data_IF_357987239832
#
_entry.id   IF_357987239832
#
_cell.length_a   1.000
_cell.length_b   1.000
_cell.length_c   1.000
_cell.angle_alpha   90.00
_cell.angle_beta   90.00
_cell.angle_gamma   90.00
#
_symmetry.space_group_name_H-M   'P 1'
#
loop_
_entity.id
_entity.type
_entity.pdbx_description
1 polymer ?
#
# COMPACT_ATOMS: atom_id res chain seq x y z
N UNK A 1 1.12 27.24 12.12
CA UNK A 1 2.33 26.58 12.65
C UNK A 1 2.89 26.33 11.48
N UNK A 2 4.52 26.25 11.89
CA UNK A 2 5.38 24.81 10.45
C UNK A 2 5.68 23.73 11.28
N UNK A 3 5.35 22.90 10.45
CA UNK A 3 5.49 21.55 11.11
C UNK A 3 7.09 21.62 11.51
N UNK A 4 7.26 20.35 12.76
CA UNK A 4 8.60 20.19 13.34
C UNK A 4 9.74 20.34 11.70
N UNK A 5 10.62 20.43 12.02
CA UNK A 5 11.58 20.18 10.89
C UNK A 5 12.52 18.81 10.85
N UNK A 6 12.16 18.72 12.09
CA UNK A 6 12.87 16.61 12.60
C UNK A 6 11.55 16.15 11.66
N UNK A 7 10.38 15.92 11.90
CA UNK A 7 9.36 15.62 11.62
C UNK A 7 9.55 14.95 9.68
N UNK A 8 9.10 16.31 9.16
CA UNK A 8 9.78 16.63 7.73
C UNK A 8 11.07 15.61 7.34
N UNK A 9 11.81 15.78 7.87
CA UNK A 9 13.12 14.85 7.63
C UNK A 9 13.01 14.01 7.89
N UNK A 10 12.33 13.18 8.70
CA UNK A 10 11.87 11.76 9.04
C UNK A 10 10.61 11.52 7.82
N UNK A 11 9.67 11.96 7.87
CA UNK A 11 8.96 11.86 6.58
C UNK A 11 9.98 11.54 5.39
N UNK A 12 10.39 12.18 4.47
CA UNK A 12 11.44 12.33 3.62
C UNK A 12 12.44 11.37 3.73
N UNK A 13 12.59 10.48 4.47
CA UNK A 13 13.96 9.75 4.97
C UNK A 13 13.08 7.85 4.55
N UNK A 14 11.74 8.43 5.28
CA UNK A 14 10.92 7.14 4.90
C UNK A 14 9.86 7.17 3.92
N UNK A 15 9.53 7.79 3.27
CA UNK A 15 8.75 8.18 1.70
C UNK A 15 9.45 8.35 0.90
N UNK A 16 10.72 9.08 0.89
CA UNK A 16 10.99 9.05 -0.34
C UNK A 16 11.51 8.16 -1.14
N UNK A 17 12.20 6.77 -0.34
CA UNK A 17 12.51 5.66 -0.93
C UNK A 17 11.51 4.35 -1.68
N UNK A 18 10.05 5.27 -0.77
CA UNK A 18 9.12 4.45 -1.18
C UNK A 18 8.43 5.10 -2.59
N UNK A 19 8.85 6.02 -2.61
CA UNK A 19 8.37 6.65 -3.99
C UNK A 19 8.94 6.93 -4.91
N UNK A 20 10.31 6.78 -4.54
CA UNK A 20 11.04 6.48 -6.18
C UNK A 20 11.09 5.13 -6.62
N UNK A 21 11.00 4.06 -5.67
CA UNK A 21 10.31 2.73 -6.01
C UNK A 21 9.31 2.90 -6.76
N UNK A 22 8.20 3.08 -6.22
CA UNK A 22 7.03 3.79 -6.77
C UNK A 22 6.93 4.22 -8.75
N UNK A 23 7.79 5.67 -8.75
CA UNK A 23 8.04 6.02 -9.76
C UNK A 23 8.78 4.92 -10.68
N UNK A 24 9.69 4.43 -10.51
CA UNK A 24 10.55 3.56 -10.74
C UNK A 24 9.63 1.99 -11.84
N UNK A 25 8.92 1.77 -10.32
CA UNK A 25 7.93 0.74 -11.30
C UNK A 25 6.59 0.67 -12.31
N UNK A 26 6.15 2.04 -11.71
CA UNK A 26 5.17 2.32 -12.63
C UNK A 26 4.97 3.40 -13.52
N UNK A 27 6.62 3.70 -14.04
CA UNK A 27 6.91 4.88 -14.22
C UNK A 27 6.04 5.79 -14.44
N UNK A 28 5.62 6.59 -13.67
CA UNK A 28 4.18 7.74 -13.12
C UNK A 28 4.98 8.66 -12.47
N UNK A 29 4.88 9.93 -12.51
CA UNK A 29 5.31 11.10 -12.03
C UNK A 29 4.23 11.46 -10.69
N UNK A 30 4.15 11.30 -9.38
CA UNK A 30 3.98 11.53 -8.47
C UNK A 30 5.10 12.33 -7.27
N UNK A 31 4.43 13.39 -6.93
CA UNK A 31 5.29 14.22 -6.07
C UNK A 31 4.43 14.36 -4.73
N UNK A 32 5.85 14.51 -3.67
CA UNK A 32 4.75 15.05 -2.51
C UNK A 32 4.27 16.81 -2.75
N UNK A 33 3.80 16.86 -2.04
CA UNK A 33 2.92 18.24 -1.54
C UNK A 33 2.95 18.54 -0.25
N UNK A 34 3.76 20.18 -0.41
CA UNK A 34 3.24 20.35 1.29
C UNK A 34 2.32 21.49 1.18
N UNK A 35 1.56 21.67 0.37
CA UNK A 35 0.64 22.44 0.11
C UNK A 35 -1.42 21.80 0.83
N UNK A 36 -1.94 22.49 1.09
CA UNK A 36 -2.28 22.10 1.81
C UNK A 36 -3.82 21.15 0.76
N UNK A 37 -3.80 21.66 -0.46
CA UNK A 37 -4.29 21.55 -1.87
C UNK A 37 -3.21 20.65 -3.04
N UNK A 38 -3.54 19.92 -2.72
CA UNK A 38 -2.98 18.30 -3.80
C UNK A 38 -2.99 19.41 -4.75
N UNK A 39 -2.05 19.62 -5.45
CA UNK A 39 -1.94 19.11 -7.60
C UNK A 39 -3.04 18.12 -7.58
N UNK A 40 -3.76 18.05 -9.15
CA UNK A 40 -4.24 16.90 -9.67
C UNK A 40 -3.27 16.37 -10.10
N UNK A 41 -3.77 14.65 -9.65
CA UNK A 41 -2.73 13.92 -10.28
C UNK A 41 -2.80 13.39 -11.78
N UNK A 42 -1.45 13.38 -12.37
CA UNK A 42 -1.55 13.63 -13.43
C UNK A 42 -2.30 12.53 -14.44
N UNK A 43 -2.69 12.50 -15.89
CA UNK A 43 -3.72 11.85 -16.47
C UNK A 43 -2.97 11.00 -16.79
N UNK A 44 -1.60 10.49 -17.42
CA UNK A 44 -1.36 9.38 -17.68
C UNK A 44 -0.40 8.52 -16.27
N UNK A 45 -0.40 9.16 -15.57
CA UNK A 45 0.08 8.53 -14.01
C UNK A 45 -1.07 7.29 -13.28
N UNK A 46 -2.34 8.23 -13.79
CA UNK A 46 -4.03 7.63 -13.57
C UNK A 46 -4.06 6.41 -14.74
N UNK A 47 -3.64 6.77 -15.94
CA UNK A 47 -4.00 5.48 -16.81
C UNK A 47 -3.22 4.29 -16.29
N UNK A 48 -1.94 4.56 -16.15
CA UNK A 48 -1.29 3.18 -15.62
C UNK A 48 -1.78 3.06 -14.39
N UNK A 49 -1.74 3.52 -13.92
CA UNK A 49 -2.25 2.86 -12.31
C UNK A 49 -3.89 2.22 -12.99
N UNK A 50 -4.93 2.97 -13.38
CA UNK A 50 -6.25 2.18 -13.84
C UNK A 50 -5.93 0.65 -14.45
N UNK A 51 -4.87 0.72 -15.97
CA UNK A 51 -4.69 -0.34 -16.40
C UNK A 51 -3.89 -1.19 -15.47
N UNK A 52 -3.22 -0.89 -14.69
CA UNK A 52 -2.60 -2.07 -13.62
C UNK A 52 -3.90 -2.68 -12.68
N UNK A 53 -4.62 -2.15 -11.89
CA UNK A 53 -5.47 -2.26 -11.52
C UNK A 53 -6.59 -3.36 -12.22
N UNK A 54 -6.91 -2.92 -13.23
CA UNK A 54 -7.88 -3.69 -13.95
C UNK A 54 -7.03 -5.18 -14.27
N UNK A 55 -5.79 -5.52 -14.60
CA UNK A 55 -5.26 -6.62 -14.83
C UNK A 55 -5.75 -7.39 -13.30
N UNK A 56 -6.43 -7.12 -12.71
CA UNK A 56 -6.68 -7.83 -11.48
C UNK A 56 -8.14 -8.34 -11.42
N UNK A 57 -8.19 -9.58 -10.91
CA UNK A 57 -9.64 -10.17 -10.96
C UNK A 57 -10.45 -9.19 -9.58
N UNK A 58 -12.00 -10.07 -9.46
CA UNK A 58 -12.61 -8.97 -8.93
C UNK A 58 -12.36 -9.46 -7.48
N UNK A 59 -11.90 -10.70 -6.78
CA UNK A 59 -11.29 -10.90 -5.65
C UNK A 59 -10.58 -10.78 -5.20
N UNK A 60 -9.21 -10.26 -6.00
CA UNK A 60 -7.96 -10.14 -5.57
C UNK A 60 -8.09 -8.73 -5.31
N UNK A 61 -8.92 -7.43 -6.17
CA UNK A 61 -9.41 -6.22 -5.80
C UNK A 61 -10.33 -5.84 -4.81
N UNK A 62 -11.02 -6.71 -4.30
CA UNK A 62 -11.55 -7.25 -3.05
C UNK A 62 -10.43 -6.91 -1.72
N UNK A 63 -9.84 -7.81 -2.04
CA UNK A 63 -8.64 -8.34 -0.95
C UNK A 63 -8.03 -7.11 -0.96
N UNK A 64 -7.65 -6.46 -1.86
CA UNK A 64 -6.71 -5.39 -1.87
C UNK A 64 -7.48 -3.46 -1.50
N UNK A 65 -8.60 -3.84 -1.91
CA UNK A 65 -9.55 -2.51 -1.68
C UNK A 65 -9.42 -3.00 -0.21
N UNK A 66 -9.59 -3.81 0.57
CA UNK A 66 -9.44 -3.85 2.29
C UNK A 66 -8.44 -3.46 2.59
N UNK A 67 -7.52 -3.60 1.82
CA UNK A 67 -6.03 -3.23 2.20
C UNK A 67 -5.98 -1.84 2.24
N UNK A 68 -5.85 -0.85 1.00
CA UNK A 68 -6.40 0.13 1.15
C UNK A 68 -6.77 1.05 2.06
N UNK A 69 -8.15 0.64 2.53
CA UNK A 69 -9.17 1.26 2.96
C UNK A 69 -8.32 1.69 4.82
N UNK A 70 -7.91 0.13 4.86
CA UNK A 70 -6.74 -0.09 6.51
C UNK A 70 -5.87 1.17 6.15
N UNK A 71 -4.62 1.25 5.50
CA UNK A 71 -3.66 1.48 5.42
C UNK A 71 -3.71 3.22 4.98
N UNK A 72 -4.82 3.86 4.11
CA UNK A 72 -5.67 5.00 3.45
C UNK A 72 -4.31 5.49 2.32
N UNK A 73 -3.56 4.53 1.79
CA UNK A 73 -2.80 4.70 0.90
C UNK A 73 -2.41 3.78 0.08
N UNK A 74 -2.69 3.89 -1.21
CA UNK A 74 -2.61 3.25 -2.73
C UNK A 74 -0.93 2.79 -2.95
N UNK A 75 -0.31 3.33 -2.64
CA UNK A 75 1.25 3.31 -2.99
C UNK A 75 1.78 2.39 -1.73
N UNK A 76 1.48 2.46 -0.60
CA UNK A 76 1.75 1.13 -0.01
C UNK A 76 1.12 0.19 0.12
N UNK A 77 -0.04 0.29 -0.23
CA UNK A 77 -0.82 -0.84 -0.50
C UNK A 77 -0.35 -1.44 -1.84
N UNK A 78 0.25 -0.65 -3.04
CA UNK A 78 0.79 -1.83 -4.01
C UNK A 78 2.10 -2.57 -3.63
N UNK A 79 2.71 -1.55 -2.70
CA UNK A 79 4.42 -2.07 -2.67
C UNK A 79 4.09 -2.99 -1.42
N UNK A 80 3.14 -3.45 -1.03
CA UNK A 80 2.61 -4.78 -0.27
C UNK A 80 2.53 -6.03 -1.46
N UNK A 81 1.12 -5.51 -2.06
CA UNK A 81 1.36 -6.60 -3.57
C UNK A 81 2.64 -6.72 -4.23
N UNK A 82 3.28 -5.96 -4.43
CA UNK A 82 4.61 -6.35 -4.92
C UNK A 82 5.54 -6.74 -4.26
N UNK A 83 5.05 -7.03 -3.04
CA UNK A 83 6.09 -7.47 -1.92
C UNK A 83 7.52 -7.12 -1.65
N UNK A 84 6.88 -5.96 -2.33
CA UNK A 84 8.35 -4.67 -1.98
C UNK A 84 8.93 -4.48 -0.30
N UNK A 85 7.82 -4.42 0.46
CA UNK A 85 7.86 -3.69 1.83
C UNK A 85 6.71 -4.94 2.71
N UNK A 86 6.98 -5.47 3.80
CA UNK A 86 6.48 -5.95 4.72
C UNK A 86 5.00 -5.37 5.37
N UNK A 87 4.19 -5.98 5.36
CA UNK A 87 3.25 -5.34 6.58
C UNK A 87 3.86 -4.68 7.70
N UNK A 88 4.58 -5.33 8.39
CA UNK A 88 4.95 -4.11 9.41
C UNK A 88 5.72 -2.74 8.78
N UNK A 89 6.07 -2.87 8.06
CA UNK A 89 6.60 -2.00 7.32
C UNK A 89 5.96 -0.69 7.33
N UNK A 90 4.68 -1.22 6.26
CA UNK A 90 3.71 -0.66 5.58
C UNK A 90 2.42 0.13 6.35
N UNK A 91 2.66 -0.60 7.59
CA UNK A 91 1.69 0.05 8.60
C UNK A 91 2.21 0.78 9.67
N UNK A 92 3.77 0.50 9.86
CA UNK A 92 4.31 1.77 11.07
C UNK A 92 4.43 2.74 9.52
N UNK A 93 4.77 2.55 8.42
CA UNK A 93 4.93 4.36 7.26
C UNK A 93 3.09 4.74 6.99
N UNK A 94 2.76 3.92 7.35
CA UNK A 94 1.05 5.03 7.32
C UNK A 94 0.86 5.51 9.04
N UNK A 95 1.66 5.42 9.89
CA UNK A 95 1.48 5.94 11.06
C UNK A 95 1.92 6.54 11.47
N UNK A 96 3.67 6.79 10.04
CA UNK A 96 4.69 7.50 10.95
C UNK A 96 4.65 8.91 11.83
N UNK A 97 3.31 9.76 11.38
CA UNK A 97 3.00 10.77 12.32
C UNK A 97 2.64 10.42 13.88
N UNK A 98 1.51 9.70 13.91
CA UNK A 98 0.89 9.32 15.10
C UNK A 98 2.31 8.93 16.25
N UNK A 99 3.02 7.75 15.27
CA UNK A 99 4.02 7.29 16.20
C UNK A 99 5.28 8.70 16.72
N UNK A 100 5.57 9.64 15.69
CA UNK A 100 6.37 10.26 15.75
C UNK A 100 5.94 11.46 17.12
N UNK A 101 4.33 11.84 17.11
CA UNK A 101 3.92 12.05 18.12
C UNK A 101 3.36 11.62 19.44
N UNK A 102 3.32 10.29 19.47
CA UNK A 102 2.99 9.50 20.81
C UNK A 102 4.61 9.54 21.16
N UNK A 103 5.54 9.83 20.39
CA UNK A 103 7.32 9.54 21.00
C UNK A 103 7.84 11.08 21.90
N UNK A 104 7.03 12.38 21.57
CA UNK A 104 7.10 13.01 22.07
C UNK A 104 6.22 13.88 23.06
N UNK A 105 4.98 13.13 22.85
CA UNK A 105 3.70 13.51 24.07
C UNK A 105 3.27 12.69 24.71
N UNK A 106 3.81 11.42 24.93
CA UNK A 106 3.56 10.16 25.75
C UNK A 106 2.93 8.91 24.80
N UNK A 107 2.69 7.72 25.40
CA UNK A 107 1.78 7.29 25.06
C UNK A 107 0.45 6.79 25.79
N UNK A 108 -0.77 6.92 25.06
CA UNK A 108 -1.61 6.18 25.89
C UNK A 108 -1.84 5.06 25.60
N UNK A 109 -1.17 3.96 26.77
CA UNK A 109 -1.29 2.74 26.36
C UNK A 109 -2.71 1.71 26.51
N UNK A 110 -2.94 0.69 25.95
CA UNK A 110 -3.82 0.17 25.37
C UNK A 110 -4.72 0.54 23.84
N UNK A 111 -4.68 2.01 23.79
CA UNK A 111 -5.28 2.67 22.79
C UNK A 111 -4.52 2.63 21.62
N UNK A 112 -2.97 3.29 21.42
CA UNK A 112 -2.12 3.02 20.22
C UNK A 112 -1.55 1.52 19.80
N UNK A 113 -1.65 0.64 20.75
CA UNK A 113 -0.79 -0.72 20.85
C UNK A 113 -2.32 -1.29 20.17
N UNK A 114 -3.57 -1.28 20.71
CA UNK A 114 -4.36 -2.39 20.01
C UNK A 114 -5.19 -1.32 18.84
N UNK A 115 -4.79 -0.60 18.26
CA UNK A 115 -4.86 -0.01 16.73
C UNK A 115 -4.29 -0.73 16.14
N UNK A 116 -2.48 -0.37 16.46
CA UNK A 116 -1.16 -1.06 15.64
C UNK A 116 -1.50 -2.69 15.54
N UNK A 117 -1.91 -3.44 16.69
CA UNK A 117 -2.90 -5.03 16.26
C UNK A 117 -3.45 -4.86 15.36
N UNK A 118 -4.66 -4.55 15.41
CA UNK A 118 -5.97 -4.56 14.89
C UNK A 118 -5.92 -3.92 13.12
N UNK A 119 -4.72 -3.07 13.01
CA UNK A 119 -4.36 -2.53 11.53
C UNK A 119 -3.12 -4.01 10.88
N UNK A 120 -2.74 -4.33 11.55
CA UNK A 120 -1.66 -5.20 11.20
C UNK A 120 -2.71 -6.57 10.82
N UNK A 121 -3.71 -6.94 11.80
CA UNK A 121 -4.24 -7.54 11.74
C UNK A 121 -5.08 -7.83 10.66
N UNK A 122 -5.56 -6.49 9.88
CA UNK A 122 -6.77 -6.88 9.49
C UNK A 122 -6.18 -6.36 7.38
N UNK A 123 -4.43 -5.44 7.55
CA UNK A 123 -3.88 -5.77 6.46
C UNK A 123 -3.03 -6.70 6.33
N UNK A 124 -3.00 -7.55 6.81
CA UNK A 124 -2.30 -8.85 7.02
C UNK A 124 -3.44 -10.25 6.13
N UNK A 125 -4.73 -10.10 6.96
CA UNK A 125 -5.83 -10.31 6.77
C UNK A 125 -6.45 -10.37 4.77
N UNK A 126 -6.15 -8.66 4.93
CA UNK A 126 -6.35 -8.38 3.52
C UNK A 126 -5.50 -8.88 2.16
N UNK A 127 -4.77 -8.98 2.25
CA UNK A 127 -3.85 -9.09 1.57
C UNK A 127 -3.14 -10.60 1.53
N UNK A 128 -3.52 -11.58 2.71
CA UNK A 128 -3.72 -13.35 2.39
C UNK A 128 -4.73 -13.17 1.78
N UNK A 129 -5.85 -12.96 1.78
CA UNK A 129 -7.08 -12.61 0.42
C UNK A 129 -6.72 -12.67 -0.99
N UNK A 130 -5.90 -11.35 -0.73
CA UNK A 130 -5.81 -10.94 -2.08
C UNK A 130 -4.94 -12.35 -2.98
N UNK A 131 -3.74 -12.23 -2.16
CA UNK A 131 -2.51 -13.44 -2.46
C UNK A 131 -3.32 -15.14 -2.94
N UNK A 132 -4.37 -15.19 -1.92
CA UNK A 132 -4.78 -17.01 -2.62
C UNK A 132 -6.27 -16.50 -3.35
N UNK A 133 -6.49 -15.50 -4.14
CA UNK A 133 -7.31 -15.13 -5.21
C UNK A 133 -6.29 -15.01 -6.83
N UNK A 134 -5.25 -14.87 -6.52
CA UNK A 134 -4.11 -13.80 -7.38
C UNK A 134 -3.78 -15.35 -7.95
N UNK A 135 -3.67 -16.40 -7.32
CA UNK A 135 -2.96 -17.66 -7.45
C UNK A 135 -4.26 -18.81 -8.45
N UNK A 136 -4.95 -18.41 -7.85
CA UNK A 136 -5.99 -19.52 -8.33
C UNK A 136 -6.06 -19.08 -9.93
N UNK A 137 -5.87 -17.87 -10.89
CA UNK A 137 -5.37 -17.57 -11.83
C UNK A 137 -4.26 -18.39 -12.59
N UNK A 138 -3.20 -18.80 -12.27
CA UNK A 138 -1.92 -19.67 -12.39
C UNK A 138 -2.31 -20.87 -12.38
N UNK A 139 -3.01 -21.46 -11.58
CA UNK A 139 -3.59 -22.62 -11.49
C UNK A 139 -4.48 -23.26 -12.22
N UNK A 140 -5.11 -22.32 -12.37
CA UNK A 140 -6.34 -23.03 -13.36
C UNK A 140 -6.44 -22.81 -15.07
N UNK A 141 -5.33 -21.91 -15.20
CA UNK A 141 -4.87 -21.52 -16.66
C UNK A 141 -3.50 -22.98 -16.84
N UNK A 142 -2.91 -23.11 -15.96
CA UNK A 142 -2.05 -24.48 -16.42
C UNK A 142 -3.10 -25.94 -16.50
N UNK A 143 -4.38 -26.19 -15.63
CA UNK A 143 -5.26 -27.43 -16.18
C UNK A 143 -5.79 -26.75 -17.28
N UNK A 144 -6.01 -26.05 -18.04
CA UNK A 144 -6.56 -25.90 -19.12
C UNK A 144 -5.89 -25.95 -20.43
N UNK A 145 -4.61 -26.33 -19.96
CA UNK A 145 -3.41 -26.09 -21.05
C UNK A 145 -3.30 -27.78 -21.43
N UNK A 146 -3.35 -28.51 -20.07
CA UNK A 146 -3.43 -30.02 -20.22
C UNK A 146 -4.30 -30.59 -20.46
N UNK A 147 -5.62 -30.21 -20.46
CA UNK A 147 -6.96 -30.30 -20.83
C UNK A 147 -7.04 -30.73 -22.35
N UNK A 148 -5.86 -30.17 -23.01
CA UNK A 148 -6.35 -29.37 -24.64
C UNK A 148 -5.46 -30.04 -25.23
N UNK A 149 -3.77 -30.76 -24.54
CA UNK A 149 -3.16 -31.73 -25.31
C UNK A 149 -3.82 -33.26 -24.92
N UNK A 150 -4.72 -33.53 -24.25
CA UNK A 150 -5.28 -35.37 -24.44
C UNK A 150 -6.88 -34.84 -25.18
N UNK A 151 -7.08 -34.04 -26.28
CA UNK A 151 -8.24 -34.29 -27.00
C UNK A 151 -7.78 -33.87 -28.55
#
# INVERSE_FOLDING_TARGET
MSEPTEFVELQKQKWDPLLDWFRNRFQCNISATDELISKPVDPMTKAVLSKHLNSYNIWTLTGFVFVIENLKSLILSLALLDKHITVKDAVNLSRLEVTFQTEKWGNVEWAHDLDLMLLRSRVSAGLLFAFLNAEKIETSTMKKSESVKFS
#
